data_IF_109251149733
#
_entry.id   IF_109251149733
#
_cell.length_a   1.000
_cell.length_b   1.000
_cell.length_c   1.000
_cell.angle_alpha   90.00
_cell.angle_beta   90.00
_cell.angle_gamma   90.00
#
_symmetry.space_group_name_H-M   'P 1'
#
loop_
_entity.id
_entity.type
_entity.pdbx_description
1 polymer ?
#
# COMPACT_ATOMS: atom_id res chain seq x y z
N UNK A 1 9.07 19.25 -21.58
CA UNK A 1 7.91 18.73 -21.74
C UNK A 1 6.77 18.50 -20.33
N UNK A 2 5.79 18.78 -20.99
CA UNK A 2 4.74 19.12 -19.75
C UNK A 2 3.51 18.06 -19.23
N UNK A 3 3.47 18.23 -17.84
CA UNK A 3 3.08 17.89 -16.86
C UNK A 3 2.03 16.70 -17.76
N UNK A 4 1.13 17.01 -18.38
CA UNK A 4 -0.06 17.16 -18.93
C UNK A 4 0.14 15.48 -19.57
N UNK A 5 1.16 15.15 -20.19
CA UNK A 5 1.57 14.47 -21.17
C UNK A 5 2.32 12.72 -20.60
N UNK A 6 2.24 12.62 -19.17
CA UNK A 6 1.92 11.61 -18.15
C UNK A 6 1.06 10.97 -17.54
N UNK A 7 0.12 11.19 -18.19
CA UNK A 7 -1.29 10.78 -17.89
C UNK A 7 -2.00 9.40 -18.01
N UNK A 8 -1.43 8.66 -18.85
CA UNK A 8 -1.42 7.05 -19.17
C UNK A 8 -0.61 5.92 -18.25
N UNK A 9 -1.08 5.42 -17.23
CA UNK A 9 -0.66 4.22 -16.91
C UNK A 9 -1.01 3.87 -15.57
N UNK A 10 -2.18 3.11 -15.26
CA UNK A 10 -2.61 3.30 -13.87
C UNK A 10 -1.99 1.81 -13.04
N UNK A 11 -1.80 2.15 -11.78
CA UNK A 11 -1.81 0.85 -10.63
C UNK A 11 0.09 1.16 -10.54
N UNK A 12 0.58 1.78 -9.25
CA UNK A 12 0.61 0.49 -8.14
C UNK A 12 0.97 0.65 -6.57
N UNK A 13 1.14 2.06 -6.17
CA UNK A 13 1.12 1.77 -4.57
C UNK A 13 0.06 3.56 -4.59
N UNK A 14 -0.69 3.46 -3.64
CA UNK A 14 -1.97 4.11 -2.85
C UNK A 14 -1.49 5.29 -2.37
N UNK A 15 -0.55 5.46 -1.66
CA UNK A 15 0.94 6.57 -1.19
C UNK A 15 1.53 7.30 -2.38
N UNK A 16 2.31 7.05 -3.01
CA UNK A 16 3.52 7.56 -3.76
C UNK A 16 2.62 8.79 -4.70
N UNK A 17 1.77 8.04 -5.55
CA UNK A 17 0.82 8.97 -6.31
C UNK A 17 0.21 9.84 -5.56
N UNK A 18 -0.41 9.88 -4.38
CA UNK A 18 -1.23 10.82 -3.55
C UNK A 18 -0.29 12.12 -3.20
N UNK A 19 0.77 11.75 -2.64
CA UNK A 19 1.81 13.01 -2.33
C UNK A 19 2.58 13.24 -2.91
N UNK A 20 3.05 12.72 -3.81
CA UNK A 20 3.30 13.44 -5.22
C UNK A 20 2.92 14.70 -5.46
N UNK A 21 1.70 14.67 -5.92
CA UNK A 21 0.69 15.90 -6.22
C UNK A 21 0.52 16.87 -5.00
N UNK A 22 0.98 16.75 -3.60
CA UNK A 22 0.58 17.74 -3.22
C UNK A 22 1.38 19.36 -3.24
N UNK A 23 2.20 18.81 -4.80
CA UNK A 23 2.87 20.02 -5.24
C UNK A 23 1.56 21.37 -5.84
N UNK A 24 0.64 20.80 -6.49
CA UNK A 24 -0.70 21.84 -6.80
C UNK A 24 -1.69 22.42 -5.54
N UNK A 25 -1.22 23.00 -4.45
CA UNK A 25 -1.82 24.28 -3.47
C UNK A 25 -1.77 25.53 -4.34
N UNK A 26 -2.25 25.42 -5.33
CA UNK A 26 -2.55 26.92 -5.23
C UNK A 26 -3.42 27.47 -4.59
N UNK A 27 -3.39 28.01 -3.17
CA UNK A 27 -3.99 29.41 -3.06
C UNK A 27 -5.91 28.94 -3.45
N UNK A 28 -6.75 28.32 -2.36
CA UNK A 28 -7.57 27.92 -2.55
C UNK A 28 -8.45 28.67 -1.51
N UNK A 29 -9.28 29.60 -2.15
CA UNK A 29 -10.49 30.88 -1.17
C UNK A 29 -10.83 30.08 -0.14
N UNK A 30 -11.04 31.04 0.81
CA UNK A 30 -11.90 31.12 2.04
C UNK A 30 -13.15 30.93 1.63
N UNK A 31 -13.50 29.39 1.68
CA UNK A 31 -14.88 28.91 1.88
C UNK A 31 -15.41 29.00 3.70
N UNK A 32 -16.85 29.33 3.75
CA UNK A 32 -17.28 29.76 5.34
C UNK A 32 -16.62 28.57 5.98
N UNK A 33 -15.52 29.22 7.20
CA UNK A 33 -14.68 28.10 8.14
C UNK A 33 -16.18 28.42 9.14
N UNK A 34 -16.33 27.43 9.89
CA UNK A 34 -16.63 27.64 11.45
C UNK A 34 -15.53 27.82 11.77
N UNK A 35 -15.64 28.42 12.90
CA UNK A 35 -14.50 29.50 13.82
C UNK A 35 -14.19 28.46 14.95
N UNK A 36 -14.98 27.17 15.14
CA UNK A 36 -14.48 26.56 16.36
C UNK A 36 -13.65 25.41 15.88
N UNK A 37 -12.77 25.41 16.43
CA UNK A 37 -11.66 23.98 16.17
C UNK A 37 -11.91 22.57 16.71
N UNK A 38 -12.07 21.85 15.98
CA UNK A 38 -12.09 20.13 16.91
C UNK A 38 -11.26 19.67 17.05
N UNK A 39 -11.16 19.36 18.27
CA UNK A 39 -10.04 18.35 18.92
C UNK A 39 -10.17 16.88 18.91
N UNK A 40 -8.95 16.40 18.54
CA UNK A 40 -8.89 14.74 18.68
C UNK A 40 -7.85 14.19 19.94
N UNK A 41 -8.30 13.81 20.76
CA UNK A 41 -7.54 12.70 21.73
C UNK A 41 -6.51 11.21 21.47
N UNK A 42 -6.49 11.16 19.91
CA UNK A 42 -5.86 9.92 19.54
C UNK A 42 -6.52 9.46 18.23
N UNK A 43 -5.79 8.51 17.64
CA UNK A 43 -5.64 8.25 16.00
C UNK A 43 -6.98 7.55 15.67
N UNK A 44 -8.00 6.75 16.86
CA UNK A 44 -9.08 6.00 16.64
C UNK A 44 -10.31 7.09 16.51
N UNK A 45 -10.55 7.51 17.15
CA UNK A 45 -11.45 8.81 17.30
C UNK A 45 -11.02 9.86 16.32
N UNK A 46 -10.44 10.13 15.53
CA UNK A 46 -9.57 11.25 14.32
C UNK A 46 -10.17 10.38 13.80
N UNK A 47 -9.65 9.05 12.83
CA UNK A 47 -10.22 8.32 11.46
C UNK A 47 -11.79 7.78 11.71
N UNK A 48 -12.39 7.29 12.86
CA UNK A 48 -13.42 7.18 12.82
C UNK A 48 -14.25 7.70 12.66
N UNK A 49 -14.27 9.34 13.27
CA UNK A 49 -14.89 10.38 13.11
C UNK A 49 -15.03 10.97 11.22
N UNK A 50 -13.41 11.21 10.80
CA UNK A 50 -13.52 11.76 9.52
C UNK A 50 -14.05 10.98 8.42
N UNK A 51 -13.83 9.20 8.67
CA UNK A 51 -14.66 8.08 7.83
C UNK A 51 -15.62 8.23 7.74
N UNK A 52 -16.73 8.49 9.07
CA UNK A 52 -18.13 8.94 9.25
C UNK A 52 -19.15 10.21 8.29
N UNK A 53 -18.05 10.50 8.69
CA UNK A 53 -18.27 12.21 8.14
C UNK A 53 -17.67 13.04 7.33
N UNK A 54 -17.04 13.01 6.45
CA UNK A 54 -15.83 13.43 5.30
C UNK A 54 -16.31 14.71 4.91
N UNK A 55 -17.51 15.05 4.85
CA UNK A 55 -17.93 16.26 4.19
C UNK A 55 -17.72 17.42 5.53
N UNK A 56 -18.12 16.90 6.68
CA UNK A 56 -18.15 18.03 8.16
C UNK A 56 -16.50 18.23 8.37
N UNK A 57 -15.64 17.57 7.98
CA UNK A 57 -14.74 17.93 8.63
C UNK A 57 -13.38 18.12 7.25
N UNK A 58 -13.66 18.53 6.01
CA UNK A 58 -13.10 19.28 5.28
C UNK A 58 -12.72 20.84 5.37
N UNK A 59 -11.22 20.98 5.40
CA UNK A 59 -11.37 22.31 5.57
C UNK A 59 -11.55 23.03 6.96
N UNK A 60 -12.10 22.13 8.19
CA UNK A 60 -12.04 22.36 9.08
C UNK A 60 -10.43 22.74 10.16
N UNK A 61 -10.77 23.09 11.18
CA UNK A 61 -9.28 23.44 12.15
C UNK A 61 -9.49 22.25 12.62
N UNK A 62 -8.50 21.71 13.00
CA UNK A 62 -8.26 20.49 14.28
C UNK A 62 -7.50 20.35 14.74
N UNK A 63 -7.54 20.34 15.83
CA UNK A 63 -6.36 20.54 17.40
C UNK A 63 -6.12 18.66 17.59
N UNK A 64 -4.67 18.91 17.97
CA UNK A 64 -4.23 17.10 17.95
C UNK A 64 -3.25 17.55 19.47
N UNK A 65 -3.77 16.44 20.65
CA UNK A 65 -2.78 16.48 21.67
C UNK A 65 -2.04 15.47 22.08
N UNK A 66 -1.05 15.64 22.38
CA UNK A 66 0.29 14.09 22.72
C UNK A 66 0.25 13.31 21.58
N UNK A 67 0.45 13.75 20.38
CA UNK A 67 0.75 13.08 19.21
C UNK A 67 2.23 12.65 19.17
N UNK A 68 2.93 11.60 18.59
CA UNK A 68 3.95 11.58 17.89
C UNK A 68 4.60 11.96 16.57
N UNK A 69 5.23 12.62 16.35
CA UNK A 69 5.83 12.29 14.77
C UNK A 69 6.51 11.33 14.30
N UNK A 70 6.24 11.02 13.18
CA UNK A 70 7.08 10.08 12.41
C UNK A 70 7.42 10.80 11.35
N UNK A 71 8.38 10.55 10.69
CA UNK A 71 9.23 10.74 9.26
C UNK A 71 8.42 9.60 8.46
N UNK A 72 7.85 8.36 8.84
CA UNK A 72 7.78 7.38 7.69
C UNK A 72 6.03 8.11 7.85
N UNK A 73 5.21 7.32 6.78
CA UNK A 73 4.03 7.91 6.53
C UNK A 73 3.15 6.83 6.33
N UNK A 74 1.84 6.07 6.66
CA UNK A 74 1.02 5.31 5.98
C UNK A 74 0.95 5.18 4.73
N UNK A 75 0.88 3.96 4.05
CA UNK A 75 0.74 3.83 2.63
C UNK A 75 -0.56 4.00 2.04
N UNK A 76 -1.76 4.26 3.35
CA UNK A 76 -2.72 4.71 2.83
C UNK A 76 -3.28 4.80 4.44
N UNK A 77 -3.40 5.83 4.54
CA UNK A 77 -3.30 6.79 5.74
C UNK A 77 -5.34 6.55 5.87
N UNK A 78 -5.77 6.50 6.75
CA UNK A 78 -7.08 5.56 7.19
C UNK A 78 -7.43 4.14 7.36
N UNK A 79 -6.76 3.51 5.82
CA UNK A 79 -6.85 2.59 5.89
C UNK A 79 -6.86 1.46 6.85
N UNK A 80 -6.15 1.67 7.99
CA UNK A 80 -6.40 0.58 9.13
C UNK A 80 -7.32 0.67 9.91
N UNK A 81 -8.04 2.10 10.01
CA UNK A 81 -8.84 2.06 10.69
C UNK A 81 -10.34 1.78 10.11
N UNK A 82 -10.71 1.27 8.98
CA UNK A 82 -11.87 0.62 8.08
C UNK A 82 -11.64 -0.79 9.14
N UNK A 83 -13.55 -1.14 8.80
CA UNK A 83 -13.78 -2.28 9.70
C UNK A 83 -13.32 -3.53 8.93
N UNK A 84 -13.41 -2.84 7.18
CA UNK A 84 -13.00 -4.54 6.61
C UNK A 84 -11.11 -4.35 6.39
N UNK A 85 -10.77 -3.61 6.72
CA UNK A 85 -9.15 -3.66 7.51
C UNK A 85 -8.85 -4.41 8.28
N UNK A 86 -9.45 -4.23 9.12
CA UNK A 86 -9.53 -4.86 10.69
C UNK A 86 -10.10 -6.35 10.06
N UNK A 87 -11.13 -6.98 9.70
CA UNK A 87 -11.30 -8.18 9.13
C UNK A 87 -10.38 -8.71 8.59
N UNK A 88 -9.54 -8.21 7.76
CA UNK A 88 -8.41 -8.80 6.37
C UNK A 88 -7.18 -8.58 7.52
N UNK A 89 -6.78 -7.80 8.47
CA UNK A 89 -5.71 -7.93 9.58
C UNK A 89 -5.62 -9.37 10.61
N UNK A 90 -6.94 -9.99 10.76
CA UNK A 90 -7.50 -11.20 11.46
C UNK A 90 -6.54 -12.10 10.32
N UNK A 91 -5.61 -13.16 10.93
CA UNK A 91 -5.11 -14.18 10.65
C UNK A 91 -5.23 -15.63 11.12
N UNK A 92 -4.62 -16.99 10.06
CA UNK A 92 -5.15 -17.74 10.55
C UNK A 92 -4.13 -18.54 11.16
N UNK A 93 -3.48 -19.73 11.88
CA UNK A 93 -2.58 -19.87 12.09
C UNK A 93 -1.51 -20.71 10.75
N UNK A 94 -1.57 -21.05 10.04
CA UNK A 94 -1.26 -20.97 8.50
C UNK A 94 -0.58 -20.10 7.82
N UNK A 95 -1.09 -18.57 8.48
CA UNK A 95 -0.31 -17.60 8.15
C UNK A 95 1.06 -17.28 8.68
N UNK A 96 1.07 -17.82 9.61
CA UNK A 96 2.27 -17.51 10.92
C UNK A 96 3.38 -18.51 10.18
N UNK A 97 4.91 -17.79 9.75
CA UNK A 97 5.87 -18.39 9.78
C UNK A 97 6.69 -19.06 10.64
N UNK A 98 6.64 -18.19 11.51
CA UNK A 98 7.64 -17.80 13.14
C UNK A 98 7.02 -17.38 14.15
N UNK A 99 6.98 -18.14 15.30
CA UNK A 99 6.39 -17.43 16.38
C UNK A 99 6.90 -17.53 17.79
N UNK A 100 7.99 -16.65 18.59
CA UNK A 100 8.47 -16.41 19.62
C UNK A 100 8.05 -15.66 20.24
N UNK A 101 8.46 -15.53 21.68
CA UNK A 101 8.13 -14.71 22.53
C UNK A 101 8.44 -13.29 22.07
N UNK A 102 9.07 -12.91 21.41
CA UNK A 102 9.28 -11.53 20.67
C UNK A 102 9.24 -11.41 19.19
N UNK A 103 8.97 -12.00 18.70
CA UNK A 103 9.07 -11.75 17.19
C UNK A 103 8.13 -13.05 16.38
N UNK A 104 6.96 -12.18 15.55
CA UNK A 104 6.39 -12.90 14.74
C UNK A 104 6.68 -12.78 13.34
N UNK A 105 6.82 -13.85 12.55
CA UNK A 105 6.86 -13.47 11.37
C UNK A 105 5.74 -14.00 10.32
N UNK A 106 5.40 -13.53 9.11
CA UNK A 106 3.86 -14.43 8.84
C UNK A 106 5.08 -14.62 7.09
N UNK A 107 4.71 -15.97 6.68
CA UNK A 107 4.26 -16.34 5.15
C UNK A 107 4.56 -15.07 4.82
N UNK A 108 4.18 -15.05 2.89
CA UNK A 108 4.15 -13.54 2.37
C UNK A 108 2.38 -13.52 2.16
N UNK A 109 1.58 -14.53 1.94
CA UNK A 109 0.32 -14.40 2.05
C UNK A 109 -0.27 -13.42 3.57
N UNK A 110 0.32 -14.43 4.59
CA UNK A 110 0.17 -13.20 6.03
C UNK A 110 0.54 -12.32 5.71
N UNK A 111 1.99 -11.91 5.49
CA UNK A 111 2.33 -9.93 5.27
C UNK A 111 1.16 -9.41 4.42
N UNK A 112 0.87 -10.07 3.12
CA UNK A 112 -0.11 -9.32 2.18
C UNK A 112 -1.01 -8.86 3.03
N UNK A 113 -1.62 -9.86 3.77
CA UNK A 113 -3.17 -9.57 4.73
C UNK A 113 -2.73 -8.17 5.67
N UNK A 114 -1.36 -8.40 6.41
CA UNK A 114 -1.15 -7.03 7.36
C UNK A 114 -1.57 -5.57 6.31
N UNK A 115 -0.50 -5.96 5.15
CA UNK A 115 -0.58 -5.07 4.30
C UNK A 115 -1.58 -4.33 3.64
N UNK A 116 -2.54 -5.14 3.20
CA UNK A 116 -4.18 -5.42 2.88
C UNK A 116 -4.91 -4.18 4.05
N UNK A 117 -4.48 -5.01 4.76
CA UNK A 117 -5.02 -4.11 6.15
C UNK A 117 -4.59 -3.01 6.81
N UNK A 118 -3.97 -2.43 6.28
CA UNK A 118 -3.23 -0.98 6.36
C UNK A 118 -2.23 -0.86 7.26
N UNK A 119 -1.26 -2.08 7.01
CA UNK A 119 0.06 -1.59 7.46
C UNK A 119 1.10 -1.72 6.61
N UNK A 120 2.00 -1.08 6.77
CA UNK A 120 2.94 -0.32 6.42
C UNK A 120 3.22 0.89 6.04
N UNK A 121 4.53 1.30 5.83
CA UNK A 121 4.60 2.73 5.80
C UNK A 121 6.08 3.34 4.75
N UNK A 122 6.18 4.38 3.73
CA UNK A 122 7.02 4.62 3.27
C UNK A 122 7.79 5.96 3.94
N UNK A 123 9.30 6.45 3.56
CA UNK A 123 9.79 7.27 3.10
C UNK A 123 10.12 8.19 2.23
N UNK A 124 9.29 9.04 2.27
CA UNK A 124 8.98 10.48 0.97
C UNK A 124 10.34 11.25 1.01
N UNK A 125 10.50 11.47 -0.09
CA UNK A 125 11.27 12.98 -0.18
C UNK A 125 10.26 13.97 0.22
N UNK A 126 11.11 15.08 0.59
CA UNK A 126 10.44 16.70 0.87
C UNK A 126 10.71 16.77 -0.84
N UNK A 127 9.11 18.13 -1.07
CA UNK A 127 8.67 18.33 -2.12
C UNK A 127 10.00 19.18 -2.98
N UNK A 128 9.62 19.99 -4.09
CA UNK A 128 10.47 20.73 -4.65
C UNK A 128 10.23 21.65 -3.75
N UNK A 129 9.55 22.44 -3.15
CA UNK A 129 9.54 23.98 -2.53
C UNK A 129 9.90 23.44 -0.75
N UNK A 130 10.81 22.54 -0.51
CA UNK A 130 10.97 21.34 0.63
C UNK A 130 10.10 21.30 1.83
N UNK A 131 8.72 21.46 1.35
CA UNK A 131 8.07 21.30 2.25
C UNK A 131 8.20 19.11 2.49
N UNK A 132 7.62 19.01 3.79
CA UNK A 132 8.13 17.66 4.07
C UNK A 132 6.74 17.11 4.64
N UNK A 133 6.18 16.32 4.00
CA UNK A 133 5.17 15.05 4.33
C UNK A 133 5.65 14.43 5.55
N UNK A 134 5.21 14.08 6.94
CA UNK A 134 4.84 13.45 8.40
C UNK A 134 3.86 13.04 8.31
N UNK A 135 3.84 12.00 9.64
CA UNK A 135 2.83 11.94 10.18
C UNK A 135 2.91 11.95 11.58
N UNK A 136 1.70 12.08 12.61
CA UNK A 136 1.31 12.13 13.73
C UNK A 136 0.69 10.79 14.09
N UNK A 137 1.08 10.20 15.50
CA UNK A 137 0.15 9.13 15.81
C UNK A 137 0.08 9.32 17.76
N UNK A 138 -1.25 9.52 18.09
CA UNK A 138 -1.16 9.25 19.45
C UNK A 138 -0.06 7.56 20.27
N UNK A 139 -0.83 6.60 19.31
CA UNK A 139 -0.06 5.33 19.42
C UNK A 139 1.20 5.18 19.61
N UNK A 140 2.02 6.20 18.87
CA UNK A 140 3.00 5.88 18.30
C UNK A 140 3.40 5.35 17.40
N UNK A 141 2.73 4.88 16.25
CA UNK A 141 2.44 4.33 14.72
C UNK A 141 2.41 4.69 14.01
N UNK A 142 3.25 4.73 12.98
CA UNK A 142 2.97 5.59 11.45
C UNK A 142 2.19 4.76 10.58
N UNK A 143 1.44 3.45 11.07
CA UNK A 143 0.98 3.20 10.22
C UNK A 143 -0.74 3.37 10.42
N UNK A 144 -1.08 3.93 11.47
CA UNK A 144 -2.14 4.15 11.69
C UNK A 144 -2.31 5.95 11.55
N UNK A 145 -0.92 6.70 11.88
CA UNK A 145 -0.90 7.78 11.85
C UNK A 145 -1.94 8.43 11.06
N UNK A 146 -2.06 10.05 11.72
CA UNK A 146 -2.55 11.58 10.58
C UNK A 146 -1.46 11.77 9.86
N UNK A 147 -1.78 12.07 8.44
CA UNK A 147 -0.65 12.51 7.49
C UNK A 147 -0.48 14.41 7.72
N UNK A 148 0.63 14.94 7.89
CA UNK A 148 0.84 16.26 7.92
C UNK A 148 1.74 16.67 7.06
N UNK A 149 1.27 18.13 6.14
CA UNK A 149 2.41 18.72 5.25
C UNK A 149 2.84 19.69 5.94
N UNK A 150 4.25 19.33 6.20
CA UNK A 150 4.89 20.58 7.26
C UNK A 150 5.76 21.89 6.11
N UNK A 151 5.44 22.55 6.24
CA UNK A 151 6.43 23.75 5.59
C UNK A 151 7.29 23.81 6.11
N UNK A 152 9.04 24.10 5.51
CA UNK A 152 10.50 24.41 5.83
C UNK A 152 10.41 25.15 6.91
N UNK A 153 9.67 26.12 6.89
CA UNK A 153 10.08 27.51 7.69
C UNK A 153 9.68 27.09 9.16
N UNK A 154 8.62 25.95 9.39
CA UNK A 154 8.02 25.34 10.26
C UNK A 154 9.13 24.27 10.74
N UNK A 155 9.85 23.37 9.60
CA UNK A 155 10.09 22.39 10.15
C UNK A 155 11.48 22.84 10.66
N UNK A 156 12.36 23.49 9.74
CA UNK A 156 13.66 23.98 10.25
C UNK A 156 13.89 25.02 11.46
N UNK A 157 13.16 26.24 11.91
CA UNK A 157 12.55 26.36 13.11
C UNK A 157 12.48 25.74 14.00
N UNK A 158 11.40 24.77 14.23
CA UNK A 158 11.53 23.83 15.35
C UNK A 158 12.09 22.65 15.45
N UNK A 159 13.23 22.41 14.39
CA UNK A 159 13.83 21.00 14.24
C UNK A 159 12.86 19.60 14.49
N UNK A 160 12.21 19.33 13.98
CA UNK A 160 11.42 18.66 14.29
C UNK A 160 12.10 17.18 13.78
N UNK A 161 11.04 16.37 14.70
CA UNK A 161 12.14 15.06 14.04
C UNK A 161 11.49 13.62 15.09
N UNK A 162 11.47 12.84 14.15
CA UNK A 162 10.64 11.72 14.32
C UNK A 162 10.94 11.50 15.81
N UNK A 163 9.83 11.12 16.66
CA UNK A 163 9.61 10.90 18.01
C UNK A 163 9.49 12.48 19.24
N UNK A 164 9.56 13.17 18.53
CA UNK A 164 8.41 14.47 19.32
C UNK A 164 7.23 14.40 19.36
N UNK A 165 7.28 13.93 20.61
CA UNK A 165 5.70 14.41 20.72
C UNK A 165 5.04 15.96 20.89
N UNK A 166 4.33 16.00 20.46
CA UNK A 166 3.57 17.03 19.82
C UNK A 166 2.07 17.54 19.95
N UNK A 167 2.01 19.07 20.38
CA UNK A 167 0.35 19.56 20.38
C UNK A 167 0.04 20.51 18.88
N UNK A 168 -0.56 20.13 18.37
CA UNK A 168 -1.16 20.77 16.94
C UNK A 168 -2.41 21.63 16.75
N UNK A 169 -2.48 23.26 16.73
CA UNK A 169 -3.60 23.42 17.04
C UNK A 169 -3.54 24.42 15.72
N UNK A 170 -5.27 24.60 15.06
CA UNK A 170 -5.79 25.21 14.11
C UNK A 170 -5.28 24.54 12.96
N UNK A 171 -4.70 23.59 12.59
CA UNK A 171 -3.83 23.19 11.52
C UNK A 171 -5.45 22.36 10.45
N UNK A 172 -5.26 23.35 9.09
CA UNK A 172 -6.73 22.71 8.74
C UNK A 172 -6.64 21.50 7.93
N UNK A 173 -7.66 20.69 8.02
CA UNK A 173 -7.57 19.14 7.22
C UNK A 173 -8.00 19.81 6.11
N UNK A 174 -7.56 19.57 4.85
CA UNK A 174 -7.14 20.34 3.50
C UNK A 174 -7.37 18.06 2.50
N UNK A 175 -8.47 18.55 1.99
CA UNK A 175 -8.43 17.05 0.71
C UNK A 175 -7.22 17.29 0.23
N UNK A 176 -6.41 15.48 0.23
CA UNK A 176 -5.64 15.47 -1.26
C UNK A 176 -6.12 15.56 -2.93
N UNK A 177 -5.56 15.98 -3.92
CA UNK A 177 -6.29 15.53 -4.99
C UNK A 177 -6.97 13.91 -5.32
N UNK A 178 -8.62 14.12 -4.88
CA UNK A 178 -9.17 12.53 -5.45
C UNK A 178 -9.31 11.93 -6.78
N UNK A 179 -8.15 12.90 -7.73
CA UNK A 179 -8.60 12.60 -9.22
C UNK A 179 -8.79 11.11 -9.52
N UNK A 180 -7.61 9.66 -8.52
CA UNK A 180 -7.54 8.77 -8.50
C UNK A 180 -7.81 7.65 -7.76
N UNK A 181 -8.54 8.08 -6.09
CA UNK A 181 -9.10 7.17 -5.35
C UNK A 181 -10.50 6.51 -5.93
N UNK A 182 -11.97 7.21 -6.76
CA UNK A 182 -12.53 7.13 -6.73
C UNK A 182 -13.07 5.64 -7.30
N UNK A 183 -11.64 5.46 -8.06
CA UNK A 183 -11.76 4.01 -8.48
C UNK A 183 -11.19 2.67 -8.19
N UNK A 184 -11.32 2.30 -6.88
CA UNK A 184 -10.74 1.37 -6.16
C UNK A 184 -11.63 0.95 -5.21
N UNK A 185 -12.59 -0.11 -4.98
CA UNK A 185 -13.03 -0.19 -3.87
C UNK A 185 -12.69 -0.56 -2.69
N UNK A 186 -11.04 -0.89 -2.27
CA UNK A 186 -11.39 -0.91 -0.84
C UNK A 186 -10.63 0.24 -0.43
N UNK A 187 -10.28 1.41 -1.12
CA UNK A 187 -10.27 2.61 -0.58
C UNK A 187 -10.96 4.14 -0.79
N UNK A 188 -12.12 3.62 -1.57
CA UNK A 188 -13.01 4.70 -2.04
C UNK A 188 -13.16 5.15 -0.85
N UNK A 189 -13.88 5.26 -0.03
CA UNK A 189 -14.65 5.07 1.16
C UNK A 189 -13.93 5.72 2.22
N UNK A 190 -12.26 6.05 1.81
CA UNK A 190 -11.37 6.40 3.06
C UNK A 190 -11.27 7.94 2.54
N UNK A 191 -11.44 9.16 3.17
CA UNK A 191 -10.89 10.36 3.24
C UNK A 191 -9.59 10.55 3.04
N UNK A 192 -8.98 10.87 1.63
CA UNK A 192 -7.88 11.52 1.73
C UNK A 192 -7.59 12.87 2.35
N UNK A 193 -6.50 13.28 2.98
CA UNK A 193 -6.46 14.67 3.29
C UNK A 193 -5.33 14.56 4.62
N UNK A 194 -4.33 15.33 4.76
CA UNK A 194 -3.47 16.23 5.42
C UNK A 194 -4.08 17.30 6.01
N UNK A 195 -2.86 16.88 7.32
CA UNK A 195 -3.14 18.55 8.33
C UNK A 195 -1.85 19.57 7.92
N UNK A 196 -1.99 21.10 7.70
CA UNK A 196 -1.28 21.75 7.48
C UNK A 196 -0.76 22.48 8.20
N UNK A 197 0.68 22.46 8.35
CA UNK A 197 0.91 23.23 9.24
C UNK A 197 2.29 24.15 8.72
N UNK A 198 1.75 25.32 8.61
CA UNK A 198 2.25 26.56 7.64
C UNK A 198 2.46 27.23 8.39
N UNK A 199 2.34 27.60 10.06
CA UNK A 199 2.83 28.21 10.92
C UNK A 199 3.94 27.52 11.95
N UNK A 200 4.44 28.42 12.81
CA UNK A 200 5.03 28.04 14.04
C UNK A 200 4.12 27.42 15.30
N UNK A 201 2.82 28.55 15.10
CA UNK A 201 1.88 29.03 16.16
C UNK A 201 1.30 27.82 16.22
N UNK A 202 1.30 27.00 14.76
CA UNK A 202 0.09 25.93 14.61
C UNK A 202 0.70 24.72 15.59
N UNK A 203 1.94 24.47 16.16
CA UNK A 203 2.82 23.02 16.20
C UNK A 203 3.87 23.33 17.32
N UNK A 204 3.13 22.92 18.64
CA UNK A 204 4.79 22.79 19.52
C UNK A 204 5.22 21.50 20.26
N UNK A 205 5.93 21.71 19.93
CA UNK A 205 6.99 20.46 20.68
C UNK A 205 6.72 20.40 21.72
N UNK A 206 6.25 19.67 22.60
CA UNK A 206 5.69 19.45 24.21
C UNK A 206 7.16 18.10 25.06
N UNK A 207 7.34 17.27 24.08
CA UNK A 207 8.48 16.70 24.62
C UNK A 207 8.93 15.67 23.29
N UNK A 208 10.21 15.04 23.57
CA UNK A 208 11.06 14.49 22.43
C UNK A 208 11.13 12.99 23.09
N UNK A 209 11.68 12.17 21.80
CA UNK A 209 12.36 10.98 22.10
C UNK A 209 11.66 10.15 22.23
N UNK A 210 10.21 9.84 21.80
CA UNK A 210 8.90 8.95 21.93
C UNK A 210 9.80 7.72 20.88
N UNK A 211 9.51 6.85 21.25
CA UNK A 211 9.77 5.56 20.52
C UNK A 211 8.78 5.61 19.21
N UNK A 212 9.04 4.72 18.57
CA UNK A 212 8.36 5.06 17.44
C UNK A 212 7.95 4.09 16.38
N UNK A 213 7.03 3.03 16.30
CA UNK A 213 6.87 1.68 15.44
C UNK A 213 6.39 1.90 14.05
N UNK A 214 6.86 1.75 13.32
CA UNK A 214 6.97 2.09 11.22
C UNK A 214 7.41 0.64 10.61
N UNK A 215 6.73 0.88 9.27
CA UNK A 215 6.75 -0.62 8.81
C UNK A 215 7.02 -0.76 7.52
N UNK A 216 8.57 -0.04 7.34
CA UNK A 216 8.82 -0.09 5.79
C UNK A 216 8.40 -1.12 4.57
N UNK A 217 7.59 -0.44 3.90
CA UNK A 217 7.29 -1.56 3.26
C UNK A 217 7.52 -1.99 1.74
N UNK A 218 7.52 -2.99 0.92
CA UNK A 218 7.83 -3.38 -0.51
C UNK A 218 7.04 -4.48 -1.45
N UNK A 219 6.96 -4.22 -2.18
CA UNK A 219 6.41 -5.38 -3.00
C UNK A 219 7.67 -6.24 -3.56
N UNK A 220 7.27 -7.54 -3.76
CA UNK A 220 8.08 -8.67 -3.68
C UNK A 220 7.61 -9.19 -4.75
N UNK A 221 8.59 -10.02 -5.96
CA UNK A 221 8.14 -10.76 -7.31
C UNK A 221 9.66 -11.93 -6.49
N UNK A 222 8.48 -13.16 -6.88
CA UNK A 222 9.47 -14.61 -6.82
C UNK A 222 8.71 -15.32 -7.49
N UNK A 223 9.87 -16.60 -7.44
CA UNK A 223 9.46 -17.69 -8.46
C UNK A 223 9.11 -18.91 -7.06
N UNK A 224 7.71 -19.39 -7.00
CA UNK A 224 7.18 -20.67 -6.73
C UNK A 224 6.76 -21.83 -7.99
N UNK A 225 6.73 -22.69 -7.31
CA UNK A 225 6.09 -24.08 -8.74
C UNK A 225 6.24 -23.47 -9.90
N UNK A 226 6.88 -23.01 -10.26
CA UNK A 226 6.64 -22.80 -12.14
C UNK A 226 6.47 -21.55 -12.20
N UNK A 227 5.78 -20.66 -11.13
CA UNK A 227 4.97 -19.93 -11.34
C UNK A 227 5.59 -18.63 -10.72
N UNK A 228 5.00 -17.30 -10.94
CA UNK A 228 6.02 -16.00 -10.57
C UNK A 228 4.77 -14.96 -9.87
N UNK A 229 5.09 -14.88 -8.71
CA UNK A 229 4.49 -14.09 -7.93
C UNK A 229 4.62 -12.93 -6.78
N UNK A 230 3.66 -12.35 -6.80
CA UNK A 230 3.61 -11.27 -6.03
C UNK A 230 3.33 -10.92 -4.80
N UNK A 231 3.57 -10.55 -3.86
CA UNK A 231 3.51 -11.01 -2.41
C UNK A 231 3.71 -9.07 -2.04
N UNK A 232 3.37 -8.56 -1.24
CA UNK A 232 3.30 -7.67 -0.13
C UNK A 232 4.29 -8.15 0.93
N UNK A 233 5.46 -6.86 1.16
CA UNK A 233 6.55 -7.74 2.70
C UNK A 233 6.77 -6.46 3.15
N UNK A 234 7.24 -6.48 4.45
CA UNK A 234 6.64 -5.48 5.34
C UNK A 234 7.64 -6.02 7.04
N UNK A 235 8.48 -5.21 7.53
CA UNK A 235 9.14 -5.12 8.97
C UNK A 235 8.56 -4.37 9.75
N UNK A 236 8.62 -4.73 10.65
CA UNK A 236 7.85 -3.52 12.12
C UNK A 236 9.39 -3.24 12.58
N UNK A 237 9.96 -1.64 12.59
CA UNK A 237 10.79 -1.43 13.12
C UNK A 237 10.53 -0.67 14.32
N UNK A 238 11.60 -0.48 15.50
CA UNK A 238 11.15 0.80 16.34
C UNK A 238 12.83 1.85 16.22
N UNK A 239 12.17 3.27 16.13
CA UNK A 239 13.12 3.94 16.31
C UNK A 239 13.99 4.17 17.02
N UNK A 240 14.23 3.30 17.91
CA UNK A 240 15.08 3.27 19.68
C UNK A 240 15.91 2.09 19.09
N UNK A 241 15.79 1.08 18.13
CA UNK A 241 16.40 0.13 18.29
C UNK A 241 18.14 0.77 17.65
N UNK A 242 19.28 0.74 17.80
CA UNK A 242 20.72 0.91 17.63
C UNK A 242 20.81 0.04 16.31
N UNK A 243 21.08 0.40 15.15
CA UNK A 243 21.30 -0.04 13.90
C UNK A 243 19.88 -0.28 12.88
N UNK A 244 18.93 0.24 13.61
CA UNK A 244 17.48 -0.19 12.93
C UNK A 244 17.68 -0.44 11.11
N UNK A 245 18.52 0.52 11.10
CA UNK A 245 18.75 0.23 9.07
C UNK A 245 19.42 -1.00 8.73
N UNK A 246 19.85 -1.26 9.46
CA UNK A 246 21.31 -2.44 8.65
C UNK A 246 20.14 -3.97 9.24
N UNK A 247 19.34 -3.50 10.38
CA UNK A 247 18.47 -4.50 10.74
C UNK A 247 17.48 -5.28 9.59
N UNK A 248 16.87 -3.81 9.26
CA UNK A 248 15.57 -3.89 7.98
C UNK A 248 15.99 -4.19 6.92
N UNK A 249 17.76 -3.85 6.20
CA UNK A 249 18.49 -4.13 5.27
C UNK A 249 18.59 -5.76 5.57
N UNK A 250 18.91 -6.27 6.50
CA UNK A 250 19.40 -7.88 6.80
C UNK A 250 17.88 -8.36 6.45
N UNK A 251 16.79 -8.00 7.45
CA UNK A 251 16.12 -8.65 6.79
C UNK A 251 15.35 -8.63 5.51
N UNK A 252 15.49 -7.98 4.61
CA UNK A 252 14.92 -7.72 3.62
C UNK A 252 15.46 -8.92 2.76
N UNK A 253 16.80 -8.62 2.61
CA UNK A 253 17.76 -9.45 2.49
C UNK A 253 17.65 -10.79 2.54
N UNK A 254 17.38 -11.03 3.35
CA UNK A 254 17.40 -12.64 4.31
C UNK A 254 15.64 -13.49 3.82
N UNK A 255 14.70 -12.55 3.83
CA UNK A 255 13.26 -12.51 3.39
C UNK A 255 13.00 -13.21 1.69
N UNK A 256 14.14 -12.66 1.16
CA UNK A 256 13.77 -12.57 -0.46
C UNK A 256 14.79 -13.96 -0.37
N UNK A 257 15.78 -14.34 -0.13
CA UNK A 257 16.09 -15.66 0.03
C UNK A 257 15.69 -16.88 0.75
N UNK A 258 14.60 -16.91 1.44
CA UNK A 258 14.09 -17.83 2.35
C UNK A 258 13.39 -18.34 1.94
N UNK A 259 13.74 -19.85 2.05
CA UNK A 259 12.63 -21.15 1.50
C UNK A 259 13.35 -21.24 -0.11
N UNK A 260 14.25 -20.74 -0.80
CA UNK A 260 14.59 -20.91 -2.24
C UNK A 260 13.81 -20.02 -3.02
N UNK A 261 12.89 -18.77 -2.40
CA UNK A 261 12.45 -18.12 -3.22
C UNK A 261 12.89 -17.46 -4.40
N UNK A 262 14.39 -16.84 -4.07
CA UNK A 262 15.16 -16.23 -4.49
C UNK A 262 14.59 -14.99 -5.60
N UNK A 263 13.64 -14.03 -4.38
CA UNK A 263 12.36 -13.07 -5.11
C UNK A 263 13.42 -11.67 -5.01
N UNK A 264 12.98 -10.99 -5.66
CA UNK A 264 13.04 -9.22 -6.27
C UNK A 264 12.38 -8.48 -5.94
N UNK A 265 12.89 -7.32 -5.18
CA UNK A 265 11.99 -6.15 -4.79
C UNK A 265 11.95 -5.02 -5.54
N UNK A 266 10.40 -5.18 -5.98
CA UNK A 266 9.76 -4.03 -6.86
C UNK A 266 9.55 -2.84 -6.48
N UNK A 267 9.77 -2.70 -5.40
CA UNK A 267 9.55 -1.39 -4.87
C UNK A 267 10.18 -0.61 -3.70
N UNK A 268 11.35 0.04 -3.56
CA UNK A 268 11.90 0.90 -2.16
C UNK A 268 10.54 1.36 -1.34
N UNK A 269 10.99 1.15 0.09
CA UNK A 269 10.28 1.43 1.17
C UNK A 269 10.99 2.87 1.26
N UNK A 270 12.02 3.34 1.53
CA UNK A 270 12.95 4.51 1.61
C UNK A 270 13.26 5.01 0.10
N UNK A 271 12.25 5.98 -0.31
CA UNK A 271 12.82 6.39 -1.42
C UNK A 271 13.80 7.96 -1.43
N UNK A 272 14.17 8.25 -0.39
CA UNK A 272 15.19 8.92 0.06
C UNK A 272 16.95 8.56 0.51
N UNK A 273 16.69 7.45 0.83
CA UNK A 273 17.65 6.72 0.95
C UNK A 273 17.27 4.66 0.65
N UNK A 274 17.30 4.80 -0.82
CA UNK A 274 17.11 3.33 -0.86
C UNK A 274 17.41 2.32 -0.02
N UNK A 275 16.89 1.60 0.68
CA UNK A 275 17.69 0.39 1.28
C UNK A 275 18.12 -1.08 0.79
N UNK A 276 17.91 -1.22 -0.81
CA UNK A 276 18.30 -2.38 -1.74
C UNK A 276 17.56 -1.88 -2.96
N UNK A 277 17.83 -2.53 -3.95
CA UNK A 277 17.61 -2.31 -4.92
C UNK A 277 16.70 -2.58 -5.80
N UNK A 278 15.63 -1.98 -6.15
CA UNK A 278 14.52 -2.29 -6.30
C UNK A 278 14.40 -1.58 -8.11
N UNK A 279 13.17 -2.44 -8.84
CA UNK A 279 12.82 -2.55 -10.47
C UNK A 279 12.37 -1.25 -10.43
N UNK A 280 11.81 -0.67 -9.56
CA UNK A 280 11.26 0.91 -9.89
C UNK A 280 11.37 1.28 -8.82
N UNK A 281 11.13 3.16 -9.44
CA UNK A 281 11.34 3.77 -8.54
C UNK A 281 10.30 4.68 -7.77
N UNK A 282 9.03 4.32 -8.70
CA UNK A 282 7.81 4.78 -8.24
C UNK A 282 7.15 2.98 -8.99
N UNK A 283 5.25 3.17 -8.22
CA UNK A 283 4.64 2.05 -8.47
C UNK A 283 4.05 2.74 -10.05
N UNK A 284 4.05 4.13 -10.43
CA UNK A 284 3.60 4.37 -11.90
C UNK A 284 4.09 4.11 -12.94
N UNK A 285 5.28 3.17 -12.60
CA UNK A 285 6.07 2.21 -13.35
C UNK A 285 5.37 1.17 -13.71
N UNK A 286 4.82 0.35 -12.85
CA UNK A 286 4.05 -1.15 -12.91
C UNK A 286 2.93 -0.78 -14.49
N UNK A 287 2.91 -0.40 -15.14
CA UNK A 287 2.39 -0.29 -16.57
C UNK A 287 1.97 -1.30 -16.98
N UNK A 288 3.07 -2.30 -16.95
CA UNK A 288 2.54 -3.68 -18.18
C UNK A 288 1.56 -4.30 -17.58
N UNK A 289 0.92 -4.89 -18.91
CA UNK A 289 -0.33 -5.59 -19.03
C UNK A 289 -0.11 -6.81 -17.72
N UNK A 290 0.68 -7.37 -17.65
CA UNK A 290 1.62 -8.53 -16.77
C UNK A 290 1.79 -8.25 -15.34
N UNK A 291 2.27 -7.04 -15.12
CA UNK A 291 2.35 -6.44 -13.53
C UNK A 291 1.19 -6.55 -13.33
N UNK A 292 0.31 -5.51 -13.99
CA UNK A 292 -1.31 -5.43 -13.53
C UNK A 292 -2.53 -6.69 -13.55
N UNK A 293 -2.11 -7.78 -13.82
CA UNK A 293 -2.73 -8.70 -14.71
C UNK A 293 -2.02 -9.33 -12.77
N UNK A 294 -0.81 -9.71 -12.34
CA UNK A 294 -0.43 -10.41 -11.53
C UNK A 294 -0.37 -9.55 -9.91
N UNK A 295 -0.87 -8.35 -10.10
CA UNK A 295 -1.11 -7.53 -8.68
C UNK A 295 -2.67 -7.93 -8.61
N UNK A 296 -3.33 -7.80 -9.62
CA UNK A 296 -4.71 -7.99 -9.23
C UNK A 296 -4.95 -9.72 -8.61
N UNK A 297 -4.29 -10.70 -9.44
CA UNK A 297 -4.09 -11.68 -9.11
C UNK A 297 -3.70 -12.04 -6.91
N UNK A 298 -2.81 -10.95 -6.48
CA UNK A 298 -2.40 -10.59 -5.35
C UNK A 298 -3.53 -10.14 -4.92
N UNK A 299 -4.39 -9.43 -4.78
CA UNK A 299 -5.31 -9.08 -4.40
C UNK A 299 -6.62 -9.31 -4.02
N UNK A 300 -6.80 -10.71 -4.86
CA UNK A 300 -8.11 -12.00 -5.01
C UNK A 300 -7.31 -13.03 -4.75
N UNK A 301 -6.10 -13.57 -4.15
CA UNK A 301 -5.70 -14.39 -3.59
C UNK A 301 -5.87 -13.90 -2.31
N UNK A 302 -5.53 -12.88 -1.27
CA UNK A 302 -5.72 -12.34 -0.10
C UNK A 302 -7.19 -12.45 -0.06
N UNK A 303 -8.24 -12.06 -0.69
CA UNK A 303 -9.45 -12.19 -0.60
C UNK A 303 -9.65 -13.19 -0.18
N UNK A 304 -9.30 -14.49 -0.48
CA UNK A 304 -8.99 -15.44 -0.37
C UNK A 304 -10.95 -16.24 -1.79
N UNK A 305 -10.42 -15.37 -3.06
CA UNK A 305 -11.07 -15.67 -3.62
C UNK A 305 -11.30 -17.62 -3.80
N UNK A 306 -12.41 -18.08 -4.66
CA UNK A 306 -12.28 -19.72 -4.62
C UNK A 306 -13.61 -19.84 -5.50
N UNK A 307 -13.32 -20.60 -6.69
CA UNK A 307 -14.37 -20.60 -7.71
C UNK A 307 -14.26 -22.51 -7.72
N UNK A 308 -15.40 -23.21 -7.37
CA UNK A 308 -15.60 -24.51 -7.38
C UNK A 308 -14.27 -25.16 -6.66
N UNK A 309 -14.65 -25.04 -5.45
CA UNK A 309 -13.00 -25.31 -4.53
C UNK A 309 -11.74 -25.02 -4.84
N UNK A 310 -11.64 -24.31 -6.39
CA UNK A 310 -10.31 -24.29 -6.54
C UNK A 310 -9.73 -22.60 -6.10
N UNK A 311 -8.88 -21.78 -5.71
CA UNK A 311 -8.34 -21.30 -5.08
C UNK A 311 -7.60 -20.57 -6.69
N UNK A 312 -7.48 -19.01 -6.81
CA UNK A 312 -6.90 -18.34 -7.48
C UNK A 312 -5.55 -18.63 -7.44
N UNK A 313 -4.63 -19.07 -6.18
CA UNK A 313 -3.15 -19.54 -6.00
C UNK A 313 -2.79 -21.21 -7.08
N UNK A 314 -4.43 -21.64 -6.64
CA UNK A 314 -3.94 -22.98 -7.38
C UNK A 314 -3.98 -22.91 -9.09
N UNK A 315 -4.72 -22.24 -9.82
CA UNK A 315 -4.86 -21.58 -10.86
C UNK A 315 -3.56 -20.90 -11.50
N UNK A 316 -3.07 -20.33 -10.76
CA UNK A 316 -1.52 -19.64 -11.03
C UNK A 316 -0.65 -20.89 -11.29
N UNK A 317 -0.54 -21.42 -10.10
CA UNK A 317 0.04 -22.66 -10.51
C UNK A 317 0.27 -23.56 -11.20
N UNK A 318 -1.21 -24.00 -11.96
CA UNK A 318 -1.38 -25.16 -12.56
C UNK A 318 -1.62 -24.83 -13.79
N UNK A 319 -1.61 -23.71 -14.06
CA UNK A 319 -2.28 -23.12 -15.58
C UNK A 319 -0.98 -23.54 -16.44
N UNK A 320 0.28 -22.79 -16.14
CA UNK A 320 1.39 -22.78 -16.62
C UNK A 320 1.97 -23.61 -16.59
N UNK A 321 2.10 -24.67 -15.76
CA UNK A 321 2.70 -26.20 -15.76
C UNK A 321 2.29 -26.93 -16.94
N UNK A 322 0.52 -26.88 -17.36
CA UNK A 322 -0.22 -27.41 -18.39
C UNK A 322 0.07 -26.77 -19.50
N UNK A 323 -0.42 -25.29 -19.72
CA UNK A 323 -0.25 -24.66 -20.43
C UNK A 323 1.27 -23.77 -20.82
N UNK A 324 2.28 -24.31 -21.24
CA UNK A 324 3.71 -23.83 -20.90
C UNK A 324 4.39 -22.78 -22.52
N UNK A 325 2.92 -23.00 -23.47
CA UNK A 325 3.54 -21.97 -24.28
C UNK A 325 2.14 -20.83 -24.35
N UNK A 326 2.70 -19.38 -25.01
CA UNK A 326 1.75 -18.49 -25.65
C UNK A 326 0.90 -19.01 -26.26
N UNK A 327 0.68 -19.70 -27.36
CA UNK A 327 0.17 -20.59 -28.43
C UNK A 327 -1.29 -21.56 -27.44
N UNK A 328 -0.86 -21.90 -26.58
CA UNK A 328 -1.43 -22.88 -25.87
C UNK A 328 -2.22 -21.96 -24.78
N UNK A 329 -1.78 -20.99 -24.80
CA UNK A 329 -2.93 -20.03 -23.61
C UNK A 329 -3.55 -19.24 -24.61
N UNK A 330 -3.09 -18.93 -25.65
CA UNK A 330 -4.15 -17.99 -26.80
C UNK A 330 -5.11 -19.44 -27.35
N UNK A 331 -5.32 -20.47 -27.24
CA UNK A 331 -5.89 -21.59 -27.85
C UNK A 331 -6.76 -21.58 -26.87
N UNK A 332 -6.48 -21.55 -25.27
CA UNK A 332 -6.93 -21.82 -24.05
C UNK A 332 -8.68 -20.83 -23.94
N UNK A 333 -7.82 -19.64 -24.55
CA UNK A 333 -8.65 -18.21 -24.40
C UNK A 333 -9.72 -18.24 -25.48
N UNK A 334 -9.23 -18.60 -26.87
CA UNK A 334 -10.48 -18.84 -27.48
C UNK A 334 -11.50 -20.28 -27.57
N UNK A 335 -11.12 -21.12 -27.17
CA UNK A 335 -11.73 -22.32 -26.18
C UNK A 335 -12.87 -21.72 -25.72
N UNK A 336 -12.71 -20.77 -24.42
CA UNK A 336 -13.35 -20.69 -23.62
C UNK A 336 -14.26 -18.83 -23.77
N UNK A 337 -14.08 -18.63 -25.18
CA UNK A 337 -14.72 -17.25 -25.67
C UNK A 337 -14.05 -16.02 -25.44
N UNK A 338 -13.18 -15.87 -24.51
CA UNK A 338 -12.50 -14.82 -24.07
C UNK A 338 -11.52 -14.01 -25.57
N UNK A 339 -11.80 -13.06 -25.94
CA UNK A 339 -10.88 -12.70 -27.00
C UNK A 339 -9.49 -12.17 -26.70
N UNK A 340 -9.01 -13.20 -27.51
CA UNK A 340 -7.42 -13.18 -27.95
C UNK A 340 -6.32 -11.88 -27.96
N UNK A 341 -7.34 -10.88 -28.91
CA UNK A 341 -6.45 -9.56 -28.95
C UNK A 341 -6.71 -8.59 -27.33
N UNK A 342 -6.86 -9.03 -26.61
CA UNK A 342 -7.03 -8.76 -25.06
C UNK A 342 -5.73 -9.24 -24.34
N UNK A 343 -5.03 -10.56 -24.79
CA UNK A 343 -4.17 -10.53 -24.17
C UNK A 343 -2.73 -9.70 -24.89
N UNK A 344 -2.13 -9.29 -24.30
CA UNK A 344 -0.68 -9.36 -24.36
C UNK A 344 0.76 -10.26 -24.73
N UNK A 345 1.23 -10.16 -25.87
CA UNK A 345 2.21 -11.39 -26.05
C UNK A 345 3.36 -11.47 -24.78
N UNK A 346 3.60 -12.55 -24.37
CA UNK A 346 4.54 -12.64 -23.53
C UNK A 346 4.54 -14.44 -22.98
N UNK A 347 5.81 -13.99 -22.21
CA UNK A 347 6.06 -15.58 -21.46
C UNK A 347 4.75 -16.37 -21.71
N UNK A 348 4.41 -17.71 -21.41
CA UNK A 348 3.37 -18.81 -20.94
C UNK A 348 2.70 -18.03 -19.07
N UNK A 349 3.48 -17.74 -18.60
CA UNK A 349 3.08 -17.56 -17.03
C UNK A 349 2.88 -16.26 -17.14
N UNK A 350 3.16 -15.18 -17.94
CA UNK A 350 2.53 -14.14 -17.88
C UNK A 350 1.51 -13.69 -18.62
N UNK A 351 1.20 -14.50 -19.40
CA UNK A 351 -0.19 -14.77 -20.56
C UNK A 351 -1.14 -15.44 -19.40
N UNK A 352 -0.83 -16.74 -18.83
CA UNK A 352 -1.34 -17.35 -17.80
C UNK A 352 -2.37 -16.17 -16.57
N UNK A 353 -1.43 -15.16 -16.00
CA UNK A 353 -1.37 -14.56 -14.99
C UNK A 353 -2.88 -13.46 -16.00
N UNK A 354 -2.39 -13.08 -16.96
CA UNK A 354 -3.70 -12.55 -17.87
C UNK A 354 -4.66 -12.66 -18.46
N UNK A 355 -4.64 -13.94 -18.67
CA UNK A 355 -6.33 -14.60 -18.60
C UNK A 355 -6.86 -14.98 -17.63
N UNK A 356 -6.32 -15.41 -16.42
CA UNK A 356 -6.82 -15.34 -15.08
C UNK A 356 -7.24 -13.96 -14.51
N UNK A 357 -6.41 -13.03 -14.78
CA UNK A 357 -7.29 -11.64 -14.64
C UNK A 357 -8.46 -11.19 -15.06
N UNK A 358 -8.40 -11.27 -16.57
CA UNK A 358 -9.34 -11.54 -17.55
C UNK A 358 -10.83 -12.01 -17.00
N UNK A 359 -10.72 -13.36 -17.01
CA UNK A 359 -11.83 -14.07 -16.52
C UNK A 359 -12.27 -13.98 -15.41
N UNK A 360 -11.41 -13.23 -14.30
CA UNK A 360 -11.75 -12.07 -13.25
C UNK A 360 -13.26 -11.57 -13.51
N UNK A 361 -12.32 -10.20 -14.30
CA UNK A 361 -13.08 -9.02 -14.73
C UNK A 361 -14.52 -9.76 -15.58
N UNK A 362 -14.30 -10.40 -16.31
CA UNK A 362 -15.76 -10.94 -17.11
C UNK A 362 -16.23 -12.00 -16.56
N UNK A 363 -16.42 -12.22 -14.71
CA UNK A 363 -16.86 -12.97 -14.12
C UNK A 363 -17.09 -14.61 -14.98
N UNK A 364 -16.14 -15.04 -15.74
CA UNK A 364 -15.46 -16.30 -16.39
C UNK A 364 -14.76 -17.63 -15.91
N UNK A 365 -14.42 -17.11 -14.47
CA UNK A 365 -13.81 -18.21 -14.20
C UNK A 365 -13.38 -19.79 -13.78
N UNK A 366 -14.99 -19.23 -13.81
CA UNK A 366 -15.81 -21.29 -13.68
C UNK A 366 -16.05 -21.74 -15.20
N UNK A 367 -15.94 -20.59 -16.23
CA UNK A 367 -16.08 -21.17 -17.56
C UNK A 367 -14.15 -21.56 -17.96
N UNK A 368 -13.30 -21.14 -17.33
CA UNK A 368 -11.64 -21.22 -17.45
C UNK A 368 -11.66 -22.41 -16.93
N UNK A 369 -12.01 -22.85 -15.36
CA UNK A 369 -11.96 -24.03 -14.24
C UNK A 369 -12.44 -25.29 -15.15
N UNK A 370 -13.72 -25.47 -15.45
CA UNK A 370 -14.31 -26.26 -16.34
C UNK A 370 -13.57 -26.30 -17.71
N UNK A 371 -13.29 -25.54 -18.23
CA UNK A 371 -12.30 -25.93 -19.78
C UNK A 371 -11.07 -26.45 -19.11
N UNK A 372 -10.16 -26.07 -18.54
CA UNK A 372 -9.44 -27.09 -18.07
C UNK A 372 -9.43 -28.12 -17.51
N UNK A 373 -9.92 -28.50 -16.39
CA UNK A 373 -10.66 -29.79 -16.22
C UNK A 373 -10.77 -30.99 -17.10
N UNK A 374 -11.58 -30.47 -18.00
CA UNK A 374 -12.13 -31.34 -19.47
C UNK A 374 -10.76 -31.60 -20.12
N UNK A 375 -9.53 -30.45 -20.27
CA UNK A 375 -8.85 -30.70 -21.04
C UNK A 375 -7.57 -31.45 -20.38
N UNK A 376 -7.48 -31.60 -19.22
CA UNK A 376 -6.92 -32.01 -18.32
C UNK A 376 -7.35 -32.33 -16.70
N UNK A 377 -8.27 -33.62 -16.38
CA UNK A 377 -8.85 -34.20 -15.74
C UNK A 377 -8.21 -34.38 -14.02
N UNK A 378 -6.85 -34.03 -14.20
CA UNK A 378 -6.23 -34.56 -12.97
C UNK A 378 -5.04 -33.35 -12.40
N UNK A 379 -5.68 -32.05 -13.37
CA UNK A 379 -4.68 -30.82 -12.83
C UNK A 379 -4.98 -30.22 -11.53
N UNK A 380 -6.35 -30.37 -10.74
CA UNK A 380 -6.48 -29.83 -9.50
C UNK A 380 -6.41 -31.46 -8.32
N UNK A 381 -6.25 -31.98 -8.76
CA UNK A 381 -6.28 -33.49 -8.10
C UNK A 381 -5.11 -33.67 -7.34
#
# INVERSE_FOLDING_TARGET
MSLKELYKGTKLIETIENYALAEEVNSINEGITNDESIWFSNDEEFWKNIIADPIKYWNQKIDLYNFVISDWVARVPGLYWTPSSEKIRQHKKEDIALQSKHWLEFYPPGKSKKVMGGVGTLLLPPTDEGKVLLSVSAGCNASTGVPLLCFPEVYDHLKLKQGDCVMIRDAKWLPMDMNWSSKFASTKDIPRGYLVIDSVDKIQVLDRNYPVAYHPFSLMEYEYQDSLFYDFVYVTADSKVQNVDTEIERFFKEYAKKEGRNGEYLLNPNIVNPIFQSHYLSPTELTQASEKAKLNLLYERIRGACFKEQSIEQLVIKLPQHYQSSVSIRTLAKKIGVNVSLLVEDSAVNMSSQLIDLCIKKEMIETLVDRVTVDYPQIFI
#
